data_IF_548088878695
#
_entry.id   IF_548088878695
#
_cell.length_a   1.000
_cell.length_b   1.000
_cell.length_c   1.000
_cell.angle_alpha   90.00
_cell.angle_beta   90.00
_cell.angle_gamma   90.00
#
_symmetry.space_group_name_H-M   'P 1'
#
loop_
_entity.id
_entity.type
_entity.pdbx_description
1 polymer ?
#
# COMPACT_ATOMS: atom_id res chain seq x y z
N UNK A 1 4.99 -0.17 8.44
CA UNK A 1 4.42 1.23 7.69
C UNK A 1 5.91 1.94 6.99
N UNK A 2 6.81 1.79 7.83
CA UNK A 2 8.64 2.27 7.28
C UNK A 2 8.80 1.40 5.98
N UNK A 3 8.69 -0.21 5.94
CA UNK A 3 9.15 -0.87 5.12
C UNK A 3 8.09 -1.25 3.49
N UNK A 4 7.25 -0.43 3.70
CA UNK A 4 5.94 -0.29 2.86
C UNK A 4 6.36 1.24 1.81
N UNK A 5 6.70 1.62 2.87
CA UNK A 5 7.25 3.68 2.38
C UNK A 5 8.68 3.22 1.55
N UNK A 6 9.40 2.12 1.95
CA UNK A 6 10.80 2.17 1.66
C UNK A 6 10.76 1.08 0.31
N UNK A 7 9.47 0.37 -0.13
CA UNK A 7 9.34 -1.02 -1.06
C UNK A 7 8.41 0.44 -2.12
N UNK A 8 7.62 1.67 -1.98
CA UNK A 8 7.20 2.27 -2.72
C UNK A 8 7.94 3.56 -3.30
N UNK A 9 8.99 3.52 -2.44
CA UNK A 9 9.70 4.44 -2.79
C UNK A 9 11.24 3.82 -3.73
N UNK A 10 11.19 3.13 -3.52
CA UNK A 10 12.42 2.36 -4.50
C UNK A 10 11.62 1.79 -5.43
N UNK A 11 10.80 2.05 -5.91
CA UNK A 11 9.74 1.78 -7.14
C UNK A 11 9.23 3.00 -7.76
N UNK A 12 9.57 3.84 -7.41
CA UNK A 12 9.55 5.27 -8.11
C UNK A 12 8.81 6.04 -7.62
N UNK A 13 7.94 5.84 -6.56
CA UNK A 13 6.67 6.41 -5.90
C UNK A 13 7.34 7.43 -4.91
N UNK A 14 6.70 8.45 -4.98
CA UNK A 14 7.21 9.71 -4.27
C UNK A 14 5.99 9.71 -2.88
N UNK A 15 6.43 10.29 -1.76
CA UNK A 15 5.55 10.37 -0.21
C UNK A 15 5.49 11.72 -0.62
N UNK A 16 3.79 12.26 -0.79
CA UNK A 16 3.59 13.46 -0.57
C UNK A 16 2.91 13.97 0.49
N UNK A 17 2.87 12.78 1.70
CA UNK A 17 2.21 13.53 2.60
C UNK A 17 1.89 11.84 3.69
N UNK A 18 1.56 12.60 5.43
CA UNK A 18 1.05 11.57 5.84
C UNK A 18 -0.17 11.72 6.36
N UNK A 19 -1.12 10.83 6.02
CA UNK A 19 -2.45 11.13 5.86
C UNK A 19 -2.98 10.56 7.41
N UNK A 20 -2.79 11.24 8.28
CA UNK A 20 -3.24 10.26 9.81
C UNK A 20 -3.80 11.74 10.61
N UNK A 21 -4.09 12.93 10.58
CA UNK A 21 -4.64 14.18 11.24
C UNK A 21 -5.25 14.36 10.39
N UNK A 22 -6.24 14.43 9.32
CA UNK A 22 -7.50 14.76 8.40
C UNK A 22 -8.00 13.59 8.40
N UNK A 23 -7.36 12.36 7.45
CA UNK A 23 -7.71 11.23 6.81
C UNK A 23 -7.47 10.15 7.59
N UNK A 24 -8.19 9.97 8.70
CA UNK A 24 -7.62 8.69 9.27
C UNK A 24 -8.25 7.36 8.61
N UNK A 25 -8.19 7.44 6.99
CA UNK A 25 -8.47 6.20 6.41
C UNK A 25 -7.17 5.89 5.19
N UNK A 26 -6.22 6.75 5.59
CA UNK A 26 -4.90 6.48 4.53
C UNK A 26 -3.73 6.35 5.24
N UNK A 27 -3.03 5.59 5.16
CA UNK A 27 -1.95 5.68 5.81
C UNK A 27 -0.51 6.30 4.80
N UNK A 28 -0.60 6.46 3.63
CA UNK A 28 0.17 6.98 2.86
C UNK A 28 -0.41 7.76 1.68
N UNK A 29 0.05 8.28 1.11
CA UNK A 29 0.04 9.32 -0.03
C UNK A 29 0.66 9.59 -0.79
N UNK A 30 0.96 8.82 -1.86
CA UNK A 30 1.79 8.77 -2.76
C UNK A 30 1.84 9.71 -4.23
N UNK A 31 2.84 9.98 -5.20
CA UNK A 31 2.41 10.53 -6.68
C UNK A 31 4.15 9.65 -6.85
N UNK A 32 3.18 9.13 -8.34
CA UNK A 32 4.34 9.01 -9.30
C UNK A 32 4.30 9.90 -10.46
N UNK A 33 5.66 10.64 -10.06
CA UNK A 33 5.98 11.74 -11.04
C UNK A 33 5.68 11.41 -12.79
N UNK A 34 6.31 10.23 -13.06
CA UNK A 34 6.68 10.33 -14.34
C UNK A 34 5.09 9.96 -14.91
N UNK A 35 4.32 9.60 -14.26
CA UNK A 35 2.59 9.95 -14.84
C UNK A 35 1.43 11.10 -14.25
N UNK A 36 2.25 11.29 -12.95
CA UNK A 36 1.16 12.30 -12.09
C UNK A 36 0.15 11.52 -11.59
N UNK A 37 0.35 10.28 -11.27
CA UNK A 37 -0.74 9.20 -10.79
C UNK A 37 -0.76 9.75 -9.39
N UNK A 38 -1.62 9.36 -8.51
CA UNK A 38 -2.26 9.40 -7.35
C UNK A 38 -2.34 8.70 -6.86
N UNK A 39 -1.65 8.11 -5.28
CA UNK A 39 -2.35 6.55 -4.87
C UNK A 39 -2.74 7.03 -3.34
N UNK A 40 -3.14 6.29 -2.78
CA UNK A 40 -3.25 5.75 -1.05
C UNK A 40 -2.66 4.57 -0.86
N UNK A 41 -2.43 4.44 0.14
CA UNK A 41 -1.85 2.95 0.71
C UNK A 41 -2.44 2.78 1.82
N UNK A 42 -3.40 1.75 1.78
CA UNK A 42 -3.42 1.55 3.14
C UNK A 42 -3.03 0.08 3.33
N UNK A 43 -2.30 0.20 5.08
CA UNK A 43 -1.56 -0.77 5.34
C UNK A 43 -2.32 -1.36 6.47
N UNK A 44 -2.38 -2.66 7.05
CA UNK A 44 -3.50 -3.52 7.92
C UNK A 44 -2.66 -5.15 8.02
N UNK A 45 -2.55 -4.68 9.43
CA UNK A 45 -1.72 -5.88 10.24
C UNK A 45 -2.29 -7.19 10.10
N UNK A 46 -3.75 -7.03 10.12
CA UNK A 46 -4.04 -8.00 10.06
C UNK A 46 -5.78 -7.69 8.68
N UNK A 47 -5.93 -8.90 8.07
CA UNK A 47 -7.06 -7.97 7.08
C UNK A 47 -8.02 -8.91 6.08
N UNK A 48 -9.32 -8.60 6.13
CA UNK A 48 -9.95 -9.80 5.62
C UNK A 48 -10.82 -8.99 4.20
N UNK A 49 -11.63 -9.76 4.14
CA UNK A 49 -12.50 -8.73 2.60
C UNK A 49 -13.33 -8.33 3.52
N UNK A 50 -13.98 -8.22 4.24
CA UNK A 50 -14.65 -6.62 5.22
C UNK A 50 -14.16 -5.91 4.96
N UNK A 51 -13.21 -5.64 5.41
CA UNK A 51 -11.81 -4.48 5.54
C UNK A 51 -12.01 -4.06 3.95
N UNK A 52 -11.31 -4.42 3.15
CA UNK A 52 -10.98 -4.72 1.80
C UNK A 52 -11.98 -3.80 1.51
N UNK A 53 -13.63 -4.11 1.40
CA UNK A 53 -14.55 -3.41 0.79
C UNK A 53 -14.87 -2.17 0.92
N UNK A 54 -14.70 -2.07 2.57
CA UNK A 54 -15.20 -0.54 3.33
C UNK A 54 -13.43 0.40 2.83
N UNK A 55 -12.55 -0.25 2.95
CA UNK A 55 -11.33 0.79 2.17
C UNK A 55 -11.72 1.32 0.87
N UNK A 56 -12.19 0.22 -0.36
CA UNK A 56 -12.41 0.15 -1.76
C UNK A 56 -13.58 1.53 -1.96
N UNK A 57 -14.57 1.36 -1.46
CA UNK A 57 -15.77 2.18 -0.95
C UNK A 57 -15.11 3.71 -0.85
N UNK A 58 -14.22 3.83 0.21
CA UNK A 58 -13.70 5.05 0.96
C UNK A 58 -12.73 5.44 -0.20
N UNK A 59 -12.29 4.95 -1.22
CA UNK A 59 -11.39 5.18 -2.20
C UNK A 59 -12.28 5.73 -3.35
N UNK A 60 -13.39 5.10 -3.96
CA UNK A 60 -14.13 5.32 -4.54
C UNK A 60 -14.98 6.94 -4.34
N UNK A 61 -15.37 6.98 -3.65
CA UNK A 61 -15.88 7.88 -2.87
C UNK A 61 -15.08 9.11 -2.93
N UNK A 62 -14.11 8.96 -2.48
CA UNK A 62 -12.77 10.80 -2.05
C UNK A 62 -13.01 11.11 -3.40
N UNK A 63 -12.39 10.10 -4.28
CA UNK A 63 -11.99 10.42 -5.79
C UNK A 63 -11.05 11.31 -5.83
N UNK A 64 -9.97 11.25 -5.28
CA UNK A 64 -8.83 11.73 -5.12
C UNK A 64 -7.79 11.11 -5.66
N UNK A 65 -7.71 10.05 -5.62
CA UNK A 65 -6.68 8.92 -6.21
C UNK A 65 -7.10 8.22 -7.73
N UNK A 66 -5.83 8.12 -7.69
CA UNK A 66 -5.94 7.38 -9.32
C UNK A 66 -5.87 5.93 -8.65
N UNK A 67 -5.18 5.27 -7.79
CA UNK A 67 -4.90 3.75 -7.35
C UNK A 67 -5.08 4.09 -5.89
N UNK A 68 -5.49 2.65 -5.36
CA UNK A 68 -5.34 2.18 -4.30
C UNK A 68 -4.57 0.95 -3.86
N UNK A 69 -3.43 1.11 -2.97
CA UNK A 69 -2.74 -0.18 -2.30
C UNK A 69 -2.93 -0.25 -1.24
N UNK A 70 -3.65 -1.94 -1.09
CA UNK A 70 -4.31 -2.18 0.08
C UNK A 70 -3.29 -3.29 0.72
N UNK A 71 -2.86 -3.05 1.65
CA UNK A 71 -1.49 -4.05 2.27
C UNK A 71 -1.56 -4.74 3.26
N UNK A 72 -1.22 -6.09 3.60
CA UNK A 72 -1.57 -6.68 4.81
C UNK A 72 -0.73 -7.49 5.05
N UNK A 73 -0.25 -8.06 6.12
CA UNK A 73 0.76 -9.13 7.13
C UNK A 73 -0.16 -10.31 7.29
N UNK A 74 -1.39 -10.19 7.55
CA UNK A 74 -2.10 -11.55 7.82
C UNK A 74 -3.23 -11.54 7.82
N UNK A 75 -3.88 -12.52 7.33
CA UNK A 75 -5.23 -12.45 6.71
C UNK A 75 -5.05 -13.16 5.98
N UNK A 76 -6.53 -13.29 4.74
CA UNK A 76 -6.91 -13.90 3.68
C UNK A 76 -8.20 -12.81 2.78
N UNK A 77 -7.34 -12.18 1.88
CA UNK A 77 -8.20 -11.21 0.94
C UNK A 77 -8.02 -12.30 -0.30
N UNK A 78 -9.25 -12.44 -1.01
CA UNK A 78 -9.44 -13.23 -2.14
C UNK A 78 -9.08 -12.30 -3.10
N UNK A 79 -8.34 -12.45 -4.06
CA UNK A 79 -7.56 -12.35 -5.54
C UNK A 79 -9.14 -11.28 -6.40
N UNK A 80 -10.29 -12.02 -6.15
CA UNK A 80 -11.19 -11.36 -7.11
C UNK A 80 -11.86 -9.92 -6.56
N UNK A 81 -11.05 -9.24 -5.69
CA UNK A 81 -11.45 -8.09 -4.61
C UNK A 81 -10.24 -7.20 -5.45
N UNK A 82 -9.04 -7.49 -6.69
CA UNK A 82 -8.39 -6.73 -7.28
C UNK A 82 -9.18 -5.90 -8.26
N UNK A 83 -8.95 -4.61 -8.84
CA UNK A 83 -9.30 -4.39 -9.76
C UNK A 83 -8.34 -3.34 -10.76
N UNK A 84 -9.19 -2.79 -11.24
CA UNK A 84 -7.57 -1.99 -12.65
C UNK A 84 -6.86 -1.08 -12.02
N UNK A 85 -7.67 -0.09 -10.58
CA UNK A 85 -7.33 0.92 -10.36
C UNK A 85 -7.05 0.33 -8.42
N UNK A 86 -7.41 -0.90 -8.12
CA UNK A 86 -7.07 -1.16 -6.64
C UNK A 86 -6.22 -2.91 -6.94
N UNK A 87 -4.68 -2.37 -6.36
CA UNK A 87 -3.83 -4.00 -6.46
C UNK A 87 -3.48 -4.20 -4.62
N UNK A 88 -3.87 -5.41 -4.85
CA UNK A 88 -3.95 -6.29 -3.67
C UNK A 88 -2.32 -6.35 -3.09
N UNK A 89 -1.99 -6.08 -2.09
CA UNK A 89 -0.15 -6.86 -1.87
C UNK A 89 -0.29 -7.79 -0.29
N UNK A 90 -0.27 -8.77 -0.40
CA UNK A 90 -0.54 -9.42 0.41
C UNK A 90 1.49 -9.66 0.94
N UNK A 91 1.30 -11.18 2.33
CA UNK A 91 2.55 -11.09 2.91
C UNK A 91 3.55 -11.52 1.72
N UNK A 92 3.25 -12.58 0.96
CA UNK A 92 4.28 -13.43 0.10
C UNK A 92 4.50 -12.06 -1.30
N UNK A 93 3.74 -11.53 -1.49
CA UNK A 93 4.01 -10.26 -2.93
C UNK A 93 4.60 -9.20 -1.95
N UNK A 94 4.55 -8.62 -0.88
CA UNK A 94 5.41 -7.81 0.16
C UNK A 94 6.65 -8.05 0.08
N UNK A 95 6.93 -9.35 0.36
CA UNK A 95 8.53 -9.95 0.25
C UNK A 95 9.11 -10.36 -0.55
N UNK A 96 8.25 -10.09 -1.77
CA UNK A 96 8.63 -10.45 -3.20
C UNK A 96 9.49 -9.07 -3.51
N UNK A 97 8.31 -8.11 -3.41
CA UNK A 97 8.76 -6.75 -3.69
C UNK A 97 9.89 -6.20 -2.91
N UNK A 98 9.97 -6.21 -1.24
CA UNK A 98 11.09 -6.22 -0.54
C UNK A 98 12.52 -6.60 -1.45
N UNK A 99 12.57 -7.87 -1.89
CA UNK A 99 13.54 -8.42 -2.47
C UNK A 99 13.95 -7.75 -3.74
N UNK A 100 13.13 -7.52 -4.50
CA UNK A 100 13.22 -6.78 -6.12
C UNK A 100 13.67 -5.25 -5.82
N UNK A 101 12.74 -4.85 -4.59
CA UNK A 101 13.58 -3.68 -4.14
C UNK A 101 15.02 -3.31 -3.83
N UNK A 102 15.82 -4.64 -3.23
CA UNK A 102 17.08 -4.76 -2.56
C UNK A 102 16.90 -4.21 -1.56
N UNK A 103 15.65 -4.43 -0.44
CA UNK A 103 15.60 -4.26 0.71
C UNK A 103 16.07 -5.08 2.02
N UNK A 104 16.64 -6.74 1.18
CA UNK A 104 17.03 -7.63 1.47
C UNK A 104 17.88 -7.36 2.80
N UNK A 105 19.29 -6.72 2.64
CA UNK A 105 20.12 -6.53 3.79
C UNK A 105 19.49 -6.11 4.38
N UNK A 106 18.96 -4.40 4.65
CA UNK A 106 18.20 -3.37 5.77
C UNK A 106 17.04 -4.79 6.54
N UNK A 107 16.44 -5.45 6.09
CA UNK A 107 15.14 -6.07 6.54
C UNK A 107 16.47 -6.98 7.43
N UNK A 108 17.15 -7.56 7.25
CA UNK A 108 18.31 -8.62 8.27
C UNK A 108 18.72 -7.37 9.26
N UNK A 109 19.22 -6.49 9.04
CA UNK A 109 19.86 -5.57 9.91
C UNK A 109 18.73 -5.07 11.23
N UNK A 110 17.69 -4.84 10.64
CA UNK A 110 16.31 -4.42 11.40
C UNK A 110 15.93 -5.30 12.35
N UNK A 111 15.86 -7.06 11.64
CA UNK A 111 15.33 -7.84 12.43
C UNK A 111 16.49 -8.66 13.18
N UNK A 112 17.78 -8.39 13.46
CA UNK A 112 19.00 -9.53 13.96
C UNK A 112 19.31 -8.85 15.37
#
# INVERSE_FOLDING_TARGET
ELLVDLIFTASGWRRIGVVGRVQKTVDLELLLPTTGERAFVQIKSQANAASLRDYAARFEQANLYDRMFFVWHTGNVAANGEADSITLIGPERLARMCLDAGLASWLREKVS
#
